data_IF_125956651301
#
_entry.id   IF_125956651301
#
_cell.length_a   1.000
_cell.length_b   1.000
_cell.length_c   1.000
_cell.angle_alpha   90.00
_cell.angle_beta   90.00
_cell.angle_gamma   90.00
#
_symmetry.space_group_name_H-M   'P 1'
#
loop_
_entity.id
_entity.type
_entity.pdbx_description
1 polymer ?
#
# COMPACT_ATOMS: atom_id res chain seq x y z
N UNK A 1 10.09 -4.02 15.76
CA UNK A 1 9.93 -3.88 17.59
C UNK A 1 8.90 -3.29 18.02
N UNK A 2 8.08 -3.42 19.07
CA UNK A 2 7.02 -3.21 19.20
C UNK A 2 6.54 -1.59 18.94
N UNK A 3 5.67 -1.02 18.64
CA UNK A 3 5.29 0.37 18.95
C UNK A 3 4.89 1.12 20.16
N UNK A 4 4.95 1.78 20.97
CA UNK A 4 4.77 2.49 22.40
C UNK A 4 3.65 3.39 21.89
N UNK A 5 2.26 3.15 23.14
CA UNK A 5 1.00 4.39 22.67
C UNK A 5 1.48 5.48 22.04
N UNK A 6 2.46 6.35 22.58
CA UNK A 6 2.30 7.76 22.52
C UNK A 6 3.18 7.69 20.64
N UNK A 7 3.85 6.76 20.34
CA UNK A 7 4.35 6.51 18.94
C UNK A 7 2.83 6.55 18.06
N UNK A 8 2.57 5.10 18.76
CA UNK A 8 1.12 5.21 17.57
C UNK A 8 0.02 5.97 17.38
N UNK A 9 0.07 7.17 18.82
CA UNK A 9 -0.98 8.51 18.67
C UNK A 9 0.12 9.42 17.61
N UNK A 10 1.35 9.88 17.47
CA UNK A 10 1.93 10.53 16.67
C UNK A 10 1.77 10.21 15.32
N UNK A 11 1.91 8.90 14.70
CA UNK A 11 1.36 8.57 13.63
C UNK A 11 0.46 8.25 12.91
N UNK A 12 -0.88 8.27 14.20
CA UNK A 12 -2.23 8.24 13.89
C UNK A 12 -2.35 10.48 13.32
N UNK A 13 -1.29 10.99 14.09
CA UNK A 13 -1.63 12.44 13.80
C UNK A 13 -1.51 12.64 12.42
N UNK A 14 -0.38 12.32 12.36
CA UNK A 14 0.37 12.60 11.10
C UNK A 14 -0.05 12.05 10.04
N UNK A 15 -0.70 11.18 10.36
CA UNK A 15 -1.47 10.52 8.63
C UNK A 15 -2.89 11.06 8.42
N UNK A 16 -3.64 11.89 9.82
CA UNK A 16 -5.08 12.98 10.27
C UNK A 16 -4.42 13.85 9.09
N UNK A 17 -3.23 13.97 9.13
CA UNK A 17 -2.37 15.57 8.11
C UNK A 17 -1.72 15.52 7.28
N UNK A 18 -1.37 14.26 6.89
CA UNK A 18 -0.58 13.50 5.87
C UNK A 18 -1.03 12.58 4.85
N UNK A 19 -1.61 12.84 3.64
CA UNK A 19 -2.49 11.55 2.88
C UNK A 19 -1.16 10.49 2.69
N UNK A 20 -0.04 10.75 2.88
CA UNK A 20 0.54 9.81 2.30
C UNK A 20 1.95 9.64 3.63
N UNK A 21 1.81 8.27 4.89
CA UNK A 21 3.23 8.17 5.32
C UNK A 21 4.35 6.83 4.65
N UNK A 22 5.12 7.32 4.58
CA UNK A 22 6.36 6.67 3.55
C UNK A 22 7.60 5.71 4.82
N UNK A 23 7.72 4.86 5.19
CA UNK A 23 8.66 4.35 6.10
C UNK A 23 9.71 3.53 5.34
N UNK A 24 10.11 4.09 5.23
CA UNK A 24 12.05 3.14 4.46
C UNK A 24 12.73 2.42 5.40
N UNK A 25 13.07 0.92 4.60
CA UNK A 25 13.71 0.08 5.45
C UNK A 25 13.57 -0.55 5.91
N UNK A 26 12.20 -1.14 5.94
CA UNK A 26 11.07 -1.73 6.44
C UNK A 26 11.74 -3.35 6.24
N UNK A 27 11.57 -4.56 7.72
CA UNK A 27 11.79 -5.91 7.19
C UNK A 27 10.83 -6.42 8.21
N UNK A 28 8.97 -6.47 7.43
CA UNK A 28 8.29 -7.13 8.31
C UNK A 28 7.92 -8.18 7.80
N UNK A 29 7.12 -8.82 8.45
CA UNK A 29 6.51 -10.35 8.04
C UNK A 29 5.14 -9.96 8.06
N UNK A 30 4.38 -10.60 7.43
CA UNK A 30 3.23 -10.25 7.32
C UNK A 30 1.95 -9.86 8.35
N UNK A 31 2.76 -10.76 9.22
CA UNK A 31 1.71 -10.96 10.88
C UNK A 31 2.37 -9.29 11.49
N UNK A 32 3.58 -9.16 11.50
CA UNK A 32 3.89 -7.27 11.79
C UNK A 32 3.21 -6.56 11.08
N UNK A 33 3.47 -6.82 9.56
CA UNK A 33 2.35 -5.62 8.80
C UNK A 33 0.95 -5.89 9.22
N UNK A 34 0.00 -7.07 9.43
CA UNK A 34 -0.87 -6.67 9.66
C UNK A 34 -1.14 -6.07 11.11
N UNK A 35 -0.28 -6.28 12.23
CA UNK A 35 -0.19 -5.86 13.58
C UNK A 35 -0.24 -4.38 13.57
N UNK A 36 0.96 -3.69 12.28
CA UNK A 36 1.09 -2.11 12.21
C UNK A 36 -0.19 -1.90 11.69
N UNK A 37 -0.81 -2.43 10.73
CA UNK A 37 -2.02 -1.77 10.36
C UNK A 37 -3.27 -1.55 11.13
N UNK A 38 -3.30 -2.24 11.60
CA UNK A 38 -4.39 -2.49 13.04
C UNK A 38 -4.38 -1.28 14.03
N UNK A 39 -3.25 -1.20 14.57
CA UNK A 39 -3.03 0.55 14.98
C UNK A 39 -3.74 1.57 13.97
N UNK A 40 -4.38 1.49 12.66
CA UNK A 40 -4.68 2.68 12.11
C UNK A 40 -6.33 2.36 11.83
N UNK A 41 -6.81 1.45 12.72
CA UNK A 41 -8.02 0.78 12.25
C UNK A 41 -8.20 -0.75 12.21
N UNK A 42 -9.66 -1.35 12.63
CA UNK A 42 -10.22 -2.81 12.09
C UNK A 42 -9.78 -2.76 10.85
N UNK A 43 -8.55 -4.01 11.10
CA UNK A 43 -8.18 -4.58 9.31
C UNK A 43 -9.71 -5.54 9.07
N UNK A 44 -10.01 -5.50 7.11
CA UNK A 44 -10.58 -5.88 6.87
C UNK A 44 -10.08 -7.27 5.69
N UNK A 45 -10.81 -8.41 5.76
CA UNK A 45 -10.68 -9.34 4.88
C UNK A 45 -10.72 -9.22 3.71
N UNK A 46 -9.40 -9.66 2.98
CA UNK A 46 -9.47 -9.50 1.22
C UNK A 46 -10.49 -10.38 0.75
N UNK A 47 -11.62 -9.56 0.03
CA UNK A 47 -12.90 -9.85 -0.64
C UNK A 47 -12.59 -11.64 -1.85
N UNK A 48 -11.67 -11.17 -2.14
CA UNK A 48 -10.86 -12.29 -3.22
C UNK A 48 -10.13 -13.42 -2.32
N UNK A 49 -10.51 -14.42 -2.02
CA UNK A 49 -10.12 -15.27 -1.52
C UNK A 49 -8.53 -15.46 -2.06
N UNK A 50 -8.91 -15.96 -3.10
CA UNK A 50 -8.06 -16.35 -4.39
C UNK A 50 -6.48 -15.13 -3.96
N UNK A 51 -6.48 -13.92 -3.42
CA UNK A 51 -5.51 -12.91 -3.70
C UNK A 51 -5.04 -12.82 -2.35
N UNK A 52 -5.52 -13.62 -1.22
CA UNK A 52 -5.40 -13.25 0.12
C UNK A 52 -4.31 -14.27 0.61
N UNK A 53 -3.42 -13.66 1.36
CA UNK A 53 -2.79 -14.78 2.02
C UNK A 53 -2.71 -16.17 2.67
N UNK A 54 -2.05 -16.85 2.53
CA UNK A 54 -2.64 -18.23 3.28
C UNK A 54 -2.62 -18.01 4.49
N UNK A 55 -1.90 -17.25 4.81
CA UNK A 55 -0.70 -17.34 6.34
C UNK A 55 -1.38 -16.10 6.76
N UNK A 56 -2.35 -14.82 6.37
CA UNK A 56 -3.03 -14.12 7.44
C UNK A 56 -3.89 -13.40 6.05
N UNK A 57 -5.26 -13.80 6.03
CA UNK A 57 -6.50 -13.39 5.57
C UNK A 57 -6.69 -12.27 5.34
N UNK A 58 -6.07 -10.68 6.41
CA UNK A 58 -6.60 -9.61 6.09
C UNK A 58 -5.00 -8.94 5.07
N UNK A 59 -3.81 -9.56 4.86
CA UNK A 59 -3.10 -9.44 3.69
C UNK A 59 -3.86 -10.10 2.50
N UNK A 60 -3.65 -8.70 1.30
CA UNK A 60 -4.08 -9.41 -0.17
C UNK A 60 -2.52 -8.87 -0.80
N UNK A 61 -2.31 -10.21 -1.46
CA UNK A 61 -0.59 -9.68 -2.04
C UNK A 61 -1.59 -9.65 -3.65
N UNK A 62 -0.56 -8.90 -4.02
CA UNK A 62 -0.51 -8.09 -5.70
C UNK A 62 0.77 -8.39 -5.99
N UNK A 63 0.64 -8.97 -7.03
CA UNK A 63 1.73 -9.81 -7.73
C UNK A 63 1.62 -10.23 -9.46
N UNK A 64 2.35 -10.32 -9.94
CA UNK A 64 2.33 -11.01 -11.55
C UNK A 64 3.46 -12.33 -11.17
N UNK A 65 3.59 -12.63 -10.09
CA UNK A 65 5.23 -13.85 -9.93
C UNK A 65 3.35 -15.29 -10.24
N UNK A 66 4.14 -16.37 -10.35
CA UNK A 66 3.92 -17.57 -11.03
C UNK A 66 4.70 -18.72 -9.73
N UNK A 67 3.52 -19.41 -8.88
CA UNK A 67 4.68 -20.66 -8.18
C UNK A 67 5.17 -21.68 -9.30
N UNK A 68 5.71 -22.68 -8.50
CA UNK A 68 6.35 -24.10 -8.92
C UNK A 68 5.60 -24.58 -10.04
N UNK A 69 4.21 -24.73 -10.30
CA UNK A 69 3.25 -25.47 -10.98
C UNK A 69 2.30 -24.65 -11.93
N UNK A 70 3.21 -23.38 -12.16
CA UNK A 70 2.63 -21.73 -13.15
C UNK A 70 1.40 -21.10 -12.53
N UNK A 71 1.07 -21.25 -11.23
CA UNK A 71 -0.37 -20.33 -10.68
C UNK A 71 -0.11 -19.71 -10.53
N UNK A 72 -0.68 -18.73 -10.59
CA UNK A 72 -0.75 -17.06 -10.19
C UNK A 72 -1.02 -16.90 -8.66
N UNK A 73 0.17 -15.80 -8.05
CA UNK A 73 0.29 -15.49 -6.96
C UNK A 73 -0.28 -14.38 -6.66
N UNK A 74 -1.27 -14.34 -6.10
CA UNK A 74 -2.12 -13.16 -6.12
C UNK A 74 -2.87 -12.27 -7.21
N UNK A 75 -3.36 -11.21 -7.21
CA UNK A 75 -3.86 -10.25 -7.74
C UNK A 75 -3.19 -9.60 -8.76
N UNK A 76 -4.01 -8.86 -9.41
CA UNK A 76 -4.19 -7.43 -10.20
C UNK A 76 -2.53 -7.76 -11.36
N UNK A 77 -1.86 -8.80 -11.26
CA UNK A 77 -1.47 -9.15 -12.06
C UNK A 77 -0.09 -7.99 -13.48
N UNK A 78 -0.09 -8.44 -14.81
CA UNK A 78 0.51 -6.74 -15.21
C UNK A 78 -0.25 -6.19 -15.81
N UNK A 79 0.33 -4.72 -15.27
CA UNK A 79 -0.71 -3.57 -16.10
C UNK A 79 -0.73 -2.57 -15.21
N UNK A 80 -0.70 -1.48 -15.37
CA UNK A 80 -1.40 -0.07 -14.86
C UNK A 80 -2.96 -0.17 -14.30
N UNK A 81 -2.98 0.14 -13.19
CA UNK A 81 -4.36 0.12 -12.41
C UNK A 81 -4.92 1.72 -12.68
N UNK A 82 -6.20 1.65 -13.26
CA UNK A 82 -6.66 3.08 -13.42
C UNK A 82 -6.95 3.86 -11.86
N UNK A 83 -6.95 4.90 -12.18
CA UNK A 83 -7.65 5.84 -11.04
C UNK A 83 -8.62 5.23 -10.57
N UNK A 84 -8.16 5.48 -8.83
CA UNK A 84 -9.35 4.67 -8.43
C UNK A 84 -8.78 4.86 -6.72
N UNK A 85 -10.14 4.81 -5.65
CA UNK A 85 -9.80 4.82 -4.59
C UNK A 85 -10.36 3.56 -3.86
N UNK A 86 -9.63 2.58 -3.03
CA UNK A 86 -9.72 1.14 -2.64
C UNK A 86 -10.90 1.19 -2.48
N UNK A 87 -12.26 0.10 -2.68
CA UNK A 87 -13.14 -0.26 -2.45
C UNK A 87 -14.27 1.21 -2.16
N UNK A 88 -14.51 1.78 -3.05
CA UNK A 88 -15.16 2.69 -3.60
C UNK A 88 -16.41 2.37 -3.86
N UNK A 89 -16.13 1.53 -4.33
CA UNK A 89 -17.87 0.68 -4.81
C UNK A 89 -18.68 0.54 -3.24
N UNK A 90 -18.21 0.14 -2.25
CA UNK A 90 -18.42 -0.34 -0.79
C UNK A 90 -19.48 0.57 -0.27
N UNK A 91 -20.28 0.47 0.41
CA UNK A 91 -21.21 1.63 1.03
C UNK A 91 -20.45 2.19 2.30
N UNK A 92 -19.35 1.47 3.17
CA UNK A 92 -18.55 1.87 3.83
C UNK A 92 -16.77 1.06 2.83
N UNK A 93 -17.12 2.18 2.66
CA UNK A 93 -15.48 2.29 1.86
C UNK A 93 -14.11 2.55 2.27
N UNK A 94 -13.33 1.23 2.28
CA UNK A 94 -12.09 1.96 3.34
C UNK A 94 -11.42 2.97 3.35
N UNK A 95 -10.89 3.32 4.86
CA UNK A 95 -10.42 4.73 5.31
C UNK A 95 -8.94 4.77 5.02
N UNK A 96 -8.09 3.74 4.78
CA UNK A 96 -6.67 3.48 4.17
C UNK A 96 -6.18 2.16 3.66
N UNK A 97 -5.04 2.21 3.01
CA UNK A 97 -4.61 1.21 2.92
C UNK A 97 -3.22 1.56 3.55
N UNK A 98 -2.25 -0.27 4.02
CA UNK A 98 -0.71 -0.49 3.64
C UNK A 98 -0.22 -0.51 2.80
N UNK A 99 0.70 -0.73 2.13
CA UNK A 99 1.35 -1.42 1.13
C UNK A 99 3.19 -1.41 1.17
N UNK A 100 3.25 -2.31 1.19
CA UNK A 100 4.67 -2.97 1.60
C UNK A 100 5.08 -3.78 0.07
N UNK A 101 6.50 -3.45 0.05
CA UNK A 101 7.23 -3.97 -1.08
C UNK A 101 8.02 -5.16 -0.74
N UNK A 102 7.65 -6.00 -1.19
CA UNK A 102 8.42 -7.21 -0.92
C UNK A 102 9.16 -7.79 -2.29
N UNK A 103 9.09 -8.04 -3.39
CA UNK A 103 9.90 -7.98 -4.39
C UNK A 103 9.35 -6.53 -5.74
N UNK A 104 10.26 -5.96 -6.28
CA UNK A 104 10.19 -4.67 -7.28
C UNK A 104 10.56 -5.18 -8.55
N UNK A 105 10.43 -4.95 -9.47
CA UNK A 105 10.71 -5.10 -10.96
C UNK A 105 12.21 -3.93 -11.14
N UNK A 106 13.03 -4.22 -12.50
CA UNK A 106 14.52 -3.55 -12.19
C UNK A 106 13.90 -1.93 -12.79
N UNK A 107 12.52 -1.90 -13.30
CA UNK A 107 11.99 -0.86 -13.88
C UNK A 107 10.23 -0.79 -14.06
N UNK A 108 9.53 0.56 -13.81
CA UNK A 108 7.90 1.19 -13.10
C UNK A 108 7.94 0.36 -11.52
N UNK A 109 6.96 -0.10 -11.24
CA UNK A 109 6.82 -0.39 -10.06
C UNK A 109 6.31 0.89 -8.53
N UNK A 110 6.07 1.90 -9.45
CA UNK A 110 5.89 3.34 -8.81
C UNK A 110 4.44 2.98 -8.64
N UNK A 111 4.36 3.82 -7.51
CA UNK A 111 2.73 4.36 -7.22
C UNK A 111 2.35 5.86 -7.29
N UNK A 112 1.77 6.06 -7.91
CA UNK A 112 1.11 7.65 -7.80
C UNK A 112 0.43 8.20 -7.41
N UNK A 113 0.05 8.99 -6.84
CA UNK A 113 -0.90 8.62 -5.73
C UNK A 113 -1.61 11.03 -5.92
N UNK A 114 -2.42 10.97 -5.73
CA UNK A 114 -3.21 12.32 -5.47
C UNK A 114 -4.39 12.59 -4.30
N UNK A 115 -3.76 14.26 -3.67
CA UNK A 115 -4.53 14.71 -2.59
C UNK A 115 -5.85 15.05 -3.08
N UNK A 116 -7.01 14.45 -2.72
CA UNK A 116 -8.58 15.10 -2.95
C UNK A 116 -8.96 16.24 -2.18
N UNK A 117 -8.15 16.30 -0.76
CA UNK A 117 -8.76 16.93 -0.09
C UNK A 117 -8.46 18.21 -0.16
N UNK A 118 -7.49 19.00 -0.76
CA UNK A 118 -7.23 20.44 -0.99
C UNK A 118 -7.73 20.63 -2.46
N UNK A 119 -8.13 20.14 -3.65
CA UNK A 119 -9.31 20.83 -4.12
C UNK A 119 -10.57 20.58 -3.77
N UNK A 120 -11.24 19.79 -2.68
CA UNK A 120 -12.54 20.41 -2.24
C UNK A 120 -12.77 21.26 -1.55
N UNK A 121 -11.10 21.57 -0.62
CA UNK A 121 -11.62 22.86 0.29
C UNK A 121 -11.31 24.20 -0.55
N UNK A 122 -10.96 23.50 -1.94
CA UNK A 122 -10.59 25.36 -2.43
C UNK A 122 -11.99 25.20 -3.27
N UNK A 123 -13.07 24.50 -3.98
CA UNK A 123 -13.71 24.38 -4.13
C UNK A 123 -14.78 24.91 -3.22
N UNK A 124 -14.96 24.70 -1.65
CA UNK A 124 -15.92 25.35 -0.52
C UNK A 124 -15.38 26.75 -0.49
N UNK A 125 -14.65 27.18 -0.95
CA UNK A 125 -13.53 28.56 -0.62
C UNK A 125 -13.67 29.17 -1.89
N UNK A 126 -14.00 29.10 -3.42
CA UNK A 126 -13.95 29.50 -4.10
C UNK A 126 -12.73 30.32 -5.07
N UNK A 127 -11.52 29.35 -4.75
CA UNK A 127 -10.45 29.48 -5.86
C UNK A 127 -10.25 28.56 -7.04
N UNK A 128 -9.81 28.95 -8.09
CA UNK A 128 -10.23 28.71 -9.57
C UNK A 128 -8.31 28.29 -9.61
N UNK A 129 -7.62 28.60 -9.26
CA UNK A 129 -6.39 28.60 -9.42
C UNK A 129 -5.74 26.23 -9.43
N UNK A 130 -5.41 25.55 -10.39
CA UNK A 130 -5.31 24.47 -10.37
C UNK A 130 -3.99 24.23 -10.58
N UNK A 131 -3.40 23.12 -8.97
CA UNK A 131 -2.17 22.76 -9.42
C UNK A 131 -2.60 21.34 -9.35
N UNK A 132 -1.15 20.59 -10.02
CA UNK A 132 -1.07 19.28 -10.32
C UNK A 132 0.02 18.88 -9.18
N UNK A 133 -0.95 18.65 -8.01
CA UNK A 133 -0.24 17.51 -6.96
C UNK A 133 -0.69 16.28 -6.69
N UNK A 134 0.55 16.00 -7.64
CA UNK A 134 0.73 14.17 -7.73
C UNK A 134 2.24 14.03 -7.59
N UNK A 135 2.39 13.20 -6.84
CA UNK A 135 3.35 12.86 -5.94
C UNK A 135 4.02 11.34 -6.75
N UNK A 136 4.89 11.10 -6.99
CA UNK A 136 4.75 9.42 -7.28
C UNK A 136 6.30 9.45 -6.86
N UNK A 137 6.12 7.99 -5.62
CA UNK A 137 7.12 6.98 -4.92
C UNK A 137 7.54 5.80 -6.10
N UNK A 138 9.12 5.94 -5.78
CA UNK A 138 9.82 4.82 -6.65
C UNK A 138 10.67 4.12 -5.08
N UNK A 139 10.19 3.27 -4.75
CA UNK A 139 11.15 2.43 -3.83
C UNK A 139 12.68 2.07 -4.47
N UNK A 140 13.58 3.07 -4.19
CA UNK A 140 14.80 2.78 -4.58
C UNK A 140 15.53 1.78 -4.21
N UNK A 141 15.99 0.64 -5.20
CA UNK A 141 16.69 -0.16 -4.51
C UNK A 141 18.12 0.07 -4.65
N UNK A 142 18.45 0.69 -3.49
CA UNK A 142 19.91 1.04 -3.25
C UNK A 142 20.54 -0.09 -2.35
N UNK A 143 21.27 -0.85 -2.84
CA UNK A 143 22.48 -1.78 -2.71
C UNK A 143 22.36 -2.76 -1.67
N UNK A 144 22.25 -3.98 -1.71
CA UNK A 144 22.18 -5.32 -1.29
C UNK A 144 22.81 -6.15 -2.62
N UNK A 145 23.88 -7.00 -2.24
CA UNK A 145 24.27 -7.75 -2.94
C UNK A 145 23.12 -9.00 -3.14
N UNK A 146 23.05 -9.22 -4.79
CA UNK A 146 21.49 -10.05 -4.75
C UNK A 146 21.96 -12.00 -4.33
N UNK A 147 21.23 -11.53 -3.29
CA UNK A 147 20.91 -13.70 -3.13
C UNK A 147 20.17 -14.18 -4.29
N UNK A 148 20.63 -14.68 -5.22
CA UNK A 148 20.12 -15.52 -6.23
C UNK A 148 20.06 -16.53 -5.78
N UNK A 149 18.17 -16.91 -6.16
CA UNK A 149 18.06 -17.96 -5.48
C UNK A 149 18.29 -19.11 -6.50
N UNK A 150 18.80 -19.73 -6.61
CA UNK A 150 19.30 -21.15 -7.45
C UNK A 150 17.58 -21.97 -7.06
N UNK A 151 16.88 -22.02 -8.37
CA UNK A 151 15.97 -23.15 -9.07
C UNK A 151 16.66 -24.30 -9.07
N UNK A 152 17.17 -25.52 -7.93
CA UNK A 152 17.14 -26.80 -7.63
C UNK A 152 15.39 -27.65 -8.05
#
# INVERSE_FOLDING_TARGET
EPLGEETVHQLRDLWARHPVLVFRRQALSEQELAQFSAHFGPLERVVRTEWASPAVPEIGLISNLKDGQARPIGGLRDGELQWHSDQSYMMNPATGAALYAVELPPEGGTTSWVDLSAPIRRCLTGSTTWSRAGAEFSAMSSGWPAIRASTG
#
